data_IF_161449103153
#
_entry.id   IF_161449103153
#
_cell.length_a   1.000
_cell.length_b   1.000
_cell.length_c   1.000
_cell.angle_alpha   90.00
_cell.angle_beta   90.00
_cell.angle_gamma   90.00
#
_symmetry.space_group_name_H-M   'P 1'
#
loop_
_entity.id
_entity.type
_entity.pdbx_description
1 polymer ?
#
# COMPACT_ATOMS: atom_id res chain seq x y z
N UNK A 1 29.56 14.73 19.24
CA UNK A 1 28.67 13.73 18.39
C UNK A 1 27.28 15.18 18.14
N UNK A 2 27.48 15.35 16.55
CA UNK A 2 26.07 16.26 16.66
C UNK A 2 25.10 16.32 16.40
N UNK A 3 23.96 16.96 16.97
CA UNK A 3 22.40 16.66 16.71
C UNK A 3 22.12 16.80 14.94
N UNK A 4 23.18 16.99 14.20
CA UNK A 4 22.69 16.70 12.38
C UNK A 4 22.86 15.34 12.44
N UNK A 5 23.69 14.08 12.87
CA UNK A 5 24.37 13.16 12.97
C UNK A 5 23.35 12.49 13.07
N UNK A 6 22.28 12.60 14.19
CA UNK A 6 21.67 11.78 14.34
C UNK A 6 20.18 11.70 13.19
N UNK A 7 19.44 13.24 13.55
CA UNK A 7 18.88 13.53 12.08
C UNK A 7 19.44 12.87 10.46
N UNK A 8 20.54 12.96 10.44
CA UNK A 8 20.42 11.94 9.49
C UNK A 8 20.80 10.47 9.23
N UNK A 9 20.71 10.19 10.42
CA UNK A 9 20.45 8.34 10.46
C UNK A 9 19.07 8.38 10.58
N UNK A 10 18.21 9.08 11.48
CA UNK A 10 16.68 8.67 11.31
C UNK A 10 16.49 8.66 9.68
N UNK A 11 16.81 9.96 9.19
CA UNK A 11 15.94 9.94 7.94
C UNK A 11 16.49 8.77 6.99
N UNK A 12 17.74 8.24 6.78
CA UNK A 12 18.37 7.05 6.28
C UNK A 12 17.36 5.66 6.86
N UNK A 13 17.13 5.40 7.86
CA UNK A 13 16.32 4.91 8.88
C UNK A 13 14.86 4.49 7.94
N UNK A 14 14.41 5.75 7.93
CA UNK A 14 12.84 6.26 7.47
C UNK A 14 12.67 5.72 6.29
N UNK A 15 13.66 6.41 5.19
CA UNK A 15 14.27 6.06 3.94
C UNK A 15 13.92 4.26 3.45
N UNK A 16 14.76 3.89 4.19
CA UNK A 16 14.86 2.22 3.67
C UNK A 16 13.77 1.44 4.36
N UNK A 17 13.06 2.16 6.13
CA UNK A 17 11.53 1.38 5.75
C UNK A 17 10.68 1.15 4.70
N UNK A 18 10.20 3.03 4.54
CA UNK A 18 9.57 2.94 3.68
C UNK A 18 9.58 2.52 2.36
N UNK A 19 11.05 2.39 1.80
CA UNK A 19 11.18 1.88 0.77
C UNK A 19 10.53 0.54 0.05
N UNK A 20 11.12 -0.44 1.89
CA UNK A 20 10.73 -1.59 1.74
C UNK A 20 9.34 -1.73 1.82
N UNK A 21 8.40 -0.91 2.84
CA UNK A 21 7.22 -1.12 2.91
C UNK A 21 6.31 -1.21 1.04
N UNK A 22 6.77 0.02 0.80
CA UNK A 22 6.30 0.53 -0.40
C UNK A 22 6.77 -0.94 -1.90
N UNK A 23 7.57 -1.45 -1.91
CA UNK A 23 8.10 -2.30 -2.43
C UNK A 23 7.14 -3.57 -2.16
N UNK A 24 7.22 -3.58 -0.49
CA UNK A 24 5.70 -5.11 -0.74
C UNK A 24 4.46 -4.72 -1.07
N UNK A 25 4.05 -3.55 -0.37
CA UNK A 25 3.14 -3.25 -0.76
C UNK A 25 2.78 -3.09 -2.74
N UNK A 26 3.26 -3.04 -3.63
CA UNK A 26 3.22 -2.78 -5.13
C UNK A 26 3.47 -3.95 -5.51
N UNK A 27 4.18 -4.95 -5.10
CA UNK A 27 3.79 -6.28 -5.58
C UNK A 27 2.86 -7.46 -5.17
N UNK A 28 2.26 -6.65 -3.47
CA UNK A 28 0.67 -7.27 -3.16
C UNK A 28 -0.12 -6.77 -3.77
N UNK A 29 -0.48 -5.74 -4.54
CA UNK A 29 -1.20 -4.66 -5.17
C UNK A 29 -1.48 -5.26 -7.14
N UNK A 30 0.14 -5.58 -7.40
CA UNK A 30 0.38 -6.00 -8.71
C UNK A 30 -0.54 -7.45 -9.02
N UNK A 31 -0.33 -8.10 -7.41
CA UNK A 31 -0.95 -9.43 -7.52
C UNK A 31 -2.10 -9.76 -7.54
N UNK A 32 -2.53 -8.91 -6.66
CA UNK A 32 -4.20 -8.26 -6.98
C UNK A 32 -4.87 -8.06 -7.91
N UNK A 33 -4.12 -6.83 -8.90
CA UNK A 33 -4.59 -6.49 -10.20
C UNK A 33 -4.52 -7.84 -11.13
N UNK A 34 -3.29 -8.54 -11.23
CA UNK A 34 -2.81 -9.64 -12.45
C UNK A 34 -3.98 -11.18 -11.69
N UNK A 35 -4.53 -11.37 -10.56
CA UNK A 35 -5.37 -12.38 -10.44
C UNK A 35 -6.89 -12.16 -10.94
N UNK A 36 -6.73 -10.86 -10.25
CA UNK A 36 -8.48 -10.24 -10.27
C UNK A 36 -9.42 -10.51 -11.23
N UNK A 37 -8.83 -10.78 -12.52
CA UNK A 37 -9.74 -11.19 -14.00
C UNK A 37 -9.79 -12.93 -13.59
N UNK A 38 -9.00 -13.07 -13.29
CA UNK A 38 -9.46 -15.00 -13.05
C UNK A 38 -10.28 -15.24 -11.63
N UNK A 39 -10.05 -14.61 -10.54
CA UNK A 39 -10.86 -14.73 -9.70
C UNK A 39 -12.47 -14.38 -9.34
N UNK A 40 -12.51 -12.90 -10.33
CA UNK A 40 -13.77 -12.80 -10.90
C UNK A 40 -14.56 -13.88 -11.58
N UNK A 41 -13.82 -14.61 -13.08
CA UNK A 41 -13.89 -15.90 -13.58
C UNK A 41 -14.72 -17.13 -13.20
N UNK A 42 -14.13 -17.29 -11.70
CA UNK A 42 -13.91 -18.28 -10.80
C UNK A 42 -14.97 -18.09 -10.09
N UNK A 43 -15.97 -17.15 -10.05
CA UNK A 43 -17.01 -17.12 -8.84
C UNK A 43 -16.73 -16.46 -7.31
N UNK A 44 -15.45 -16.08 -7.52
CA UNK A 44 -14.57 -15.93 -6.26
C UNK A 44 -14.32 -14.50 -5.30
N UNK A 45 -15.47 -13.46 -6.27
CA UNK A 45 -15.59 -12.36 -6.18
C UNK A 45 -15.46 -11.80 -4.34
N UNK A 46 -16.01 -12.63 -3.30
CA UNK A 46 -15.95 -11.84 -2.65
C UNK A 46 -14.66 -12.19 -1.30
N UNK A 47 -14.05 -13.22 -1.83
CA UNK A 47 -12.05 -13.44 -1.43
C UNK A 47 -11.98 -12.42 -1.96
N UNK A 48 -11.69 -12.04 -3.55
CA UNK A 48 -11.19 -11.17 -3.76
C UNK A 48 -11.03 -9.31 -3.31
N UNK A 49 -12.30 -9.26 -2.85
CA UNK A 49 -12.79 -7.97 -2.20
C UNK A 49 -12.49 -7.99 -0.71
N UNK A 50 -12.13 -9.12 -0.33
CA UNK A 50 -11.56 -9.42 0.96
C UNK A 50 -9.94 -8.82 1.23
N UNK A 51 -9.30 -9.28 0.14
CA UNK A 51 -8.31 -9.64 -0.42
C UNK A 51 -7.77 -8.18 -0.75
N UNK A 52 -8.48 -7.32 -0.92
CA UNK A 52 -8.25 -5.54 -1.59
C UNK A 52 -9.01 -4.81 -0.32
N UNK A 53 -9.63 -5.00 0.64
CA UNK A 53 -9.75 -4.53 1.61
C UNK A 53 -8.58 -4.39 2.80
N UNK A 54 -7.95 -5.84 3.43
CA UNK A 54 -7.09 -6.16 3.91
C UNK A 54 -5.87 -5.41 3.09
N UNK A 55 -5.96 -5.29 1.62
CA UNK A 55 -4.31 -4.48 1.37
C UNK A 55 -4.65 -3.14 1.62
N UNK A 56 -6.32 -1.80 1.28
CA UNK A 56 -6.22 -0.80 1.74
C UNK A 56 -5.79 -0.41 3.27
N UNK A 57 -6.57 -1.10 3.93
CA UNK A 57 -6.17 -1.56 5.33
C UNK A 57 -5.01 -1.22 5.71
N UNK A 58 -3.99 -2.28 5.11
CA UNK A 58 -2.58 -1.67 5.49
C UNK A 58 -1.85 -0.85 4.78
N UNK A 59 -2.34 -0.85 3.85
CA UNK A 59 -1.32 0.63 2.77
C UNK A 59 -1.88 2.16 3.62
N UNK A 60 -3.12 1.73 4.06
CA UNK A 60 -3.46 3.17 5.28
C UNK A 60 -2.93 3.00 6.19
N UNK A 61 -2.47 2.44 7.22
CA UNK A 61 -1.70 2.35 8.61
C UNK A 61 -0.48 2.77 8.06
N UNK A 62 0.61 2.15 6.73
CA UNK A 62 1.48 2.73 6.52
C UNK A 62 1.53 4.02 5.70
N UNK A 63 0.44 4.63 5.24
CA UNK A 63 0.24 6.09 4.73
C UNK A 63 0.82 7.42 6.06
N UNK A 64 -0.40 6.41 7.00
CA UNK A 64 -0.52 7.47 8.25
C UNK A 64 0.61 7.29 8.86
N UNK A 65 1.52 6.04 8.89
CA UNK A 65 3.00 6.56 9.75
C UNK A 65 3.88 7.24 8.87
N UNK A 66 3.55 7.23 7.26
CA UNK A 66 4.76 8.16 6.92
C UNK A 66 4.24 9.66 6.70
N UNK A 67 2.90 10.32 6.88
CA UNK A 67 2.73 11.32 7.52
C UNK A 67 3.01 12.22 8.24
N UNK A 68 2.87 10.98 9.25
CA UNK A 68 3.36 11.40 11.12
C UNK A 68 4.68 11.97 11.14
N UNK A 69 5.82 10.91 10.22
CA UNK A 69 7.17 10.98 9.95
C UNK A 69 7.92 12.11 8.83
N UNK A 70 6.86 12.96 8.40
CA UNK A 70 6.78 13.76 7.53
C UNK A 70 7.83 13.31 5.39
N UNK A 71 7.00 12.46 6.13
CA UNK A 71 7.62 11.72 4.69
C UNK A 71 6.89 11.38 3.38
N UNK A 72 6.55 12.88 2.93
CA UNK A 72 5.51 13.02 1.91
C UNK A 72 5.20 12.44 0.86
N UNK A 73 6.48 11.80 0.35
CA UNK A 73 6.29 11.42 -0.94
C UNK A 73 5.82 10.07 -0.83
N UNK A 74 6.32 9.05 0.27
CA UNK A 74 5.95 7.96 0.33
C UNK A 74 4.40 7.84 0.80
N UNK A 75 3.86 8.91 1.68
CA UNK A 75 2.15 8.82 2.01
C UNK A 75 1.90 9.10 0.33
N UNK A 76 2.68 9.77 -0.91
CA UNK A 76 1.61 10.41 -1.77
C UNK A 76 1.43 8.59 -2.63
N UNK A 77 3.04 8.01 -2.72
CA UNK A 77 3.27 6.55 -3.30
C UNK A 77 2.03 5.52 -2.77
N UNK A 78 2.12 5.85 -1.22
CA UNK A 78 0.52 4.66 -0.71
C UNK A 78 -0.93 5.47 -0.86
N UNK A 79 -1.01 6.71 -1.29
CA UNK A 79 -2.19 7.19 -1.36
C UNK A 79 -2.61 7.09 -2.65
N UNK A 80 -1.85 6.71 -3.88
CA UNK A 80 -1.92 6.22 -5.13
C UNK A 80 -2.37 4.76 -5.08
N UNK A 81 -1.69 3.74 -4.37
CA UNK A 81 -1.52 2.58 -4.15
C UNK A 81 -3.35 2.52 -4.03
N UNK A 82 -3.78 2.79 -2.82
CA UNK A 82 -5.18 2.77 -1.97
C UNK A 82 -5.77 3.42 -3.24
N UNK A 83 -5.86 4.55 -3.62
CA UNK A 83 -6.66 4.68 -4.86
C UNK A 83 -6.97 3.73 -6.21
N UNK A 84 -5.87 3.09 -6.50
CA UNK A 84 -5.90 2.34 -7.20
C UNK A 84 -6.72 1.22 -6.47
N UNK A 85 -6.37 0.32 -5.57
CA UNK A 85 -7.26 -0.83 -5.30
C UNK A 85 -8.86 -0.51 -4.93
N UNK A 86 -8.97 0.70 -4.17
CA UNK A 86 -10.29 1.19 -4.23
C UNK A 86 -11.09 1.15 -5.65
N UNK A 87 -10.88 1.63 -6.30
CA UNK A 87 -11.08 1.33 -8.17
C UNK A 87 -11.71 0.19 -8.41
N UNK A 88 -10.89 -0.85 -7.59
CA UNK A 88 -10.60 -2.50 -8.40
C UNK A 88 -11.53 -2.99 -7.38
N UNK A 89 -11.39 -2.45 -6.13
CA UNK A 89 -12.50 -3.10 -5.05
C UNK A 89 -14.16 -2.61 -5.59
N UNK A 90 -14.38 -1.28 -6.27
CA UNK A 90 -15.81 -0.74 -6.87
C UNK A 90 -16.19 -1.45 -8.32
N UNK A 91 -15.14 -2.29 -9.06
CA UNK A 91 -15.78 -3.15 -10.41
C UNK A 91 -16.04 -4.29 -9.62
N UNK A 92 -15.88 -4.56 -8.49
CA UNK A 92 -16.17 -6.12 -8.41
C UNK A 92 -17.75 -5.84 -7.83
N UNK A 93 -18.32 -6.64 -8.69
CA UNK A 93 -20.17 -6.83 -8.56
C UNK A 93 -20.67 -7.84 -7.76
N UNK A 94 -21.19 -7.53 -6.33
CA UNK A 94 -21.19 -8.75 -5.65
C UNK A 94 -22.75 -9.56 -6.48
N UNK A 95 -22.32 -10.68 -6.38
CA UNK A 95 -23.11 -11.81 -7.02
C UNK A 95 -24.64 -11.92 -6.40
#
# INVERSE_FOLDING_TARGET
MTDDDQRSDEARENFAYFSNEYAQALQAFKTIEGQSSTLLLMGVSDELRGFIDQFITMASGTKALAEERGETHFAEWFGELIRKAEALRGEIVPQ
#
